data_IF_959265635641
#
_entry.id   IF_959265635641
#
_cell.length_a   1.000
_cell.length_b   1.000
_cell.length_c   1.000
_cell.angle_alpha   90.00
_cell.angle_beta   90.00
_cell.angle_gamma   90.00
#
_symmetry.space_group_name_H-M   'P 1'
#
loop_
_entity.id
_entity.type
_entity.pdbx_description
1 polymer ?
#
# COMPACT_ATOMS: atom_id res chain seq x y z
N UNK A 1 20.80 2.47 22.41
CA UNK A 1 19.68 2.72 21.05
C UNK A 1 18.42 3.36 22.20
N UNK A 2 18.11 4.41 21.51
CA UNK A 2 16.78 5.04 22.18
C UNK A 2 15.54 4.08 23.05
N UNK A 3 15.34 4.57 23.70
CA UNK A 3 13.96 4.02 24.25
C UNK A 3 12.69 4.42 23.54
N UNK A 4 11.44 3.77 23.33
CA UNK A 4 10.06 4.13 22.35
C UNK A 4 9.53 3.81 23.16
N UNK A 5 9.35 3.70 24.32
CA UNK A 5 8.47 3.16 25.30
C UNK A 5 6.77 2.68 25.04
N UNK A 6 7.35 1.93 24.01
CA UNK A 6 5.73 1.10 23.67
C UNK A 6 5.65 -0.35 24.40
N UNK A 7 4.39 -0.56 24.93
CA UNK A 7 4.26 -1.69 25.90
C UNK A 7 4.43 -2.85 25.13
N UNK A 8 3.97 -2.71 23.75
CA UNK A 8 3.29 -3.53 22.52
C UNK A 8 3.86 -4.27 21.87
N UNK A 9 5.58 -3.98 21.59
CA UNK A 9 6.50 -3.82 20.61
C UNK A 9 7.73 -3.53 20.96
N UNK A 10 8.77 -4.49 20.90
CA UNK A 10 10.24 -4.35 21.47
C UNK A 10 11.08 -2.65 20.52
N UNK A 11 11.68 -2.23 20.96
CA UNK A 11 12.41 -0.93 20.93
C UNK A 11 13.27 -1.49 19.32
N UNK A 12 13.63 -2.63 19.02
CA UNK A 12 14.78 -3.50 18.13
C UNK A 12 13.85 -3.64 17.01
N UNK A 13 12.76 -4.51 16.97
CA UNK A 13 11.69 -4.78 15.83
C UNK A 13 10.87 -3.46 15.51
N UNK A 14 10.87 -2.31 16.58
CA UNK A 14 10.31 -1.22 15.68
C UNK A 14 11.22 -0.41 14.82
N UNK A 15 12.25 -0.28 15.73
CA UNK A 15 13.45 0.13 14.52
C UNK A 15 14.09 -0.54 13.77
N UNK A 16 13.87 -1.72 13.24
CA UNK A 16 14.49 -2.70 12.02
C UNK A 16 12.97 -2.64 11.10
N UNK A 17 11.42 -2.73 11.72
CA UNK A 17 10.77 -2.31 10.74
C UNK A 17 10.21 -1.20 9.61
N UNK A 18 10.89 0.22 10.43
CA UNK A 18 10.58 1.07 10.06
C UNK A 18 11.88 1.49 9.04
N UNK A 19 13.06 0.85 9.47
CA UNK A 19 14.52 0.92 8.86
C UNK A 19 14.21 -0.16 7.75
N UNK A 20 13.89 -1.13 7.54
CA UNK A 20 13.85 -2.02 6.65
C UNK A 20 12.71 -0.99 5.98
N UNK A 21 11.43 -1.03 5.83
CA UNK A 21 10.58 0.09 5.32
C UNK A 21 11.17 1.02 4.57
N UNK A 22 12.22 1.82 5.06
CA UNK A 22 12.60 3.12 4.49
C UNK A 22 13.55 2.73 3.64
N UNK A 23 14.63 1.75 3.78
CA UNK A 23 15.12 0.77 2.63
C UNK A 23 14.64 0.63 1.02
N UNK A 24 13.45 0.08 1.61
CA UNK A 24 12.38 -0.25 0.01
C UNK A 24 12.18 1.26 -0.47
N UNK A 25 12.27 2.06 0.28
CA UNK A 25 11.68 3.49 -0.89
C UNK A 25 12.52 3.88 -2.16
N UNK A 26 11.72 3.86 -3.23
CA UNK A 26 12.29 4.37 -4.71
C UNK A 26 12.49 5.30 -4.67
N UNK A 27 13.93 5.37 -4.81
CA UNK A 27 14.27 7.12 -5.29
C UNK A 27 14.97 7.52 -6.60
N UNK A 28 14.75 5.93 -7.41
CA UNK A 28 15.27 5.59 -9.22
C UNK A 28 14.36 5.19 -9.82
N UNK A 29 14.09 6.20 -10.90
CA UNK A 29 13.36 5.28 -12.43
C UNK A 29 14.10 5.51 -13.23
N UNK A 30 14.34 4.29 -14.12
CA UNK A 30 14.73 4.29 -15.93
C UNK A 30 13.74 4.39 -16.39
N UNK A 31 13.64 4.94 -17.95
CA UNK A 31 12.76 4.11 -19.09
C UNK A 31 11.88 3.07 -19.07
N UNK A 32 12.90 2.09 -18.57
CA UNK A 32 12.19 0.56 -18.82
C UNK A 32 11.09 0.30 -17.35
N UNK A 33 11.16 0.93 -16.36
CA UNK A 33 10.77 0.92 -15.42
C UNK A 33 9.27 1.60 -15.29
N UNK A 34 9.69 2.79 -16.02
CA UNK A 34 8.74 3.78 -16.09
C UNK A 34 8.02 3.45 -17.65
N UNK A 35 8.04 2.26 -18.38
CA UNK A 35 7.42 1.92 -19.61
C UNK A 35 6.61 0.66 -19.05
N UNK A 36 7.09 -0.03 -18.24
CA UNK A 36 6.67 -1.40 -17.62
C UNK A 36 5.62 -1.67 -17.37
N UNK A 37 4.29 -0.56 -17.19
CA UNK A 37 2.87 -0.10 -17.01
C UNK A 37 2.51 0.11 -18.18
N UNK A 38 2.94 0.68 -19.60
CA UNK A 38 2.43 0.63 -20.75
C UNK A 38 2.09 2.19 -20.85
N UNK A 39 2.78 3.00 -20.86
CA UNK A 39 1.90 4.45 -20.74
C UNK A 39 1.47 4.52 -21.63
N UNK A 40 0.15 5.66 -21.83
CA UNK A 40 -0.38 5.67 -22.61
C UNK A 40 -0.05 7.23 -23.66
N UNK A 41 0.40 7.53 -24.51
CA UNK A 41 1.24 8.52 -25.10
C UNK A 41 -0.06 9.37 -25.71
N UNK A 42 -1.10 8.86 -26.02
CA UNK A 42 -2.50 10.02 -26.31
C UNK A 42 -2.98 10.26 -24.77
N UNK A 43 -3.06 9.72 -24.13
CA UNK A 43 -3.50 10.50 -22.75
C UNK A 43 -2.37 11.61 -22.24
N UNK A 44 -1.33 11.30 -22.30
CA UNK A 44 -0.37 12.69 -22.00
C UNK A 44 -0.40 13.94 -22.89
N UNK A 45 -1.12 13.34 -24.22
CA UNK A 45 -0.99 14.54 -25.27
C UNK A 45 -2.76 15.37 -24.75
N UNK A 46 -3.71 14.72 -24.25
CA UNK A 46 -4.89 15.05 -23.57
C UNK A 46 -4.09 15.99 -22.53
N UNK A 47 -3.80 15.78 -21.68
CA UNK A 47 -3.29 16.38 -20.41
C UNK A 47 -2.46 17.48 -20.94
N UNK A 48 -1.14 17.25 -21.59
CA UNK A 48 -0.84 18.41 -21.94
C UNK A 48 -1.35 19.58 -22.73
N UNK A 49 -2.50 19.15 -23.77
CA UNK A 49 -3.24 20.08 -24.00
C UNK A 49 -4.34 20.68 -23.46
N UNK A 50 -4.85 20.52 -22.84
CA UNK A 50 -6.26 20.61 -21.47
C UNK A 50 -5.76 21.50 -20.49
N UNK A 51 -4.42 21.05 -20.02
CA UNK A 51 -3.93 21.61 -18.63
C UNK A 51 -3.10 22.82 -19.69
N UNK A 52 -2.47 22.70 -20.57
CA UNK A 52 -1.61 23.96 -21.10
C UNK A 52 -0.37 23.83 -20.65
N UNK A 53 0.38 22.78 -20.24
CA UNK A 53 1.47 22.16 -20.23
C UNK A 53 2.48 21.51 -21.56
N UNK A 54 3.65 21.48 -21.34
CA UNK A 54 4.48 21.09 -21.89
C UNK A 54 4.38 19.70 -21.73
N UNK A 55 4.88 18.85 -22.58
CA UNK A 55 5.03 17.24 -22.70
C UNK A 55 5.87 16.69 -21.74
N UNK A 56 7.07 17.75 -21.19
CA UNK A 56 8.20 17.59 -20.49
C UNK A 56 7.55 17.31 -18.77
N UNK A 57 6.71 18.32 -18.67
CA UNK A 57 5.71 18.75 -17.44
C UNK A 57 4.93 17.21 -17.14
N UNK A 58 4.34 16.97 -18.15
CA UNK A 58 3.56 16.14 -17.91
C UNK A 58 4.10 14.62 -17.83
N UNK A 59 5.20 14.44 -18.55
CA UNK A 59 6.45 13.10 -18.13
C UNK A 59 6.89 13.42 -16.75
N UNK A 60 7.26 14.19 -16.65
CA UNK A 60 7.78 14.42 -14.87
C UNK A 60 6.87 14.50 -14.19
N UNK A 61 5.60 14.61 -14.24
CA UNK A 61 4.56 14.80 -13.31
C UNK A 61 4.44 13.03 -13.02
N UNK A 62 4.31 12.43 -13.97
CA UNK A 62 3.72 11.06 -14.68
C UNK A 62 4.69 10.11 -13.49
N UNK A 63 6.48 10.80 -13.93
CA UNK A 63 7.29 9.98 -13.51
C UNK A 63 7.01 9.50 -11.64
N UNK A 64 7.12 11.11 -11.22
CA UNK A 64 6.50 11.39 -9.74
C UNK A 64 5.25 10.08 -9.42
N UNK A 65 4.17 10.85 -10.22
CA UNK A 65 3.13 9.81 -9.60
C UNK A 65 3.70 8.62 -9.76
N UNK A 66 4.25 7.73 -10.52
CA UNK A 66 4.44 6.15 -10.89
C UNK A 66 5.45 6.32 -9.59
N UNK A 67 6.77 7.00 -8.66
CA UNK A 67 7.53 6.39 -7.57
C UNK A 67 6.47 6.92 -6.71
N UNK A 68 5.58 8.14 -6.26
CA UNK A 68 4.96 7.69 -5.35
C UNK A 68 3.86 6.93 -5.39
N UNK A 69 3.24 6.18 -6.41
CA UNK A 69 2.48 4.79 -5.96
C UNK A 69 3.54 3.58 -5.93
N UNK A 70 4.74 3.21 -6.20
CA UNK A 70 5.48 2.45 -5.76
C UNK A 70 5.79 2.92 -4.00
N UNK A 71 5.85 4.28 -3.69
CA UNK A 71 6.43 3.92 -2.19
C UNK A 71 4.89 4.01 -1.10
N UNK A 72 3.90 4.38 -1.88
CA UNK A 72 2.42 3.62 -1.36
C UNK A 72 2.55 2.30 -1.37
N UNK A 73 2.71 1.64 -2.07
CA UNK A 73 2.59 -0.13 -2.01
C UNK A 73 3.64 -0.49 -0.70
N UNK A 74 4.93 0.79 -0.73
CA UNK A 74 6.23 0.04 0.36
C UNK A 74 4.94 0.12 1.61
N UNK A 75 4.76 1.24 2.47
CA UNK A 75 3.72 2.01 3.11
C UNK A 75 2.65 0.68 3.61
N UNK A 76 1.99 0.15 2.41
CA UNK A 76 0.70 -0.76 2.60
C UNK A 76 1.81 -1.94 3.26
N UNK A 77 2.66 -2.54 2.81
CA UNK A 77 3.35 -3.59 3.49
C UNK A 77 4.03 -3.63 4.62
N UNK A 78 4.06 -2.24 5.08
CA UNK A 78 5.28 -1.68 6.36
C UNK A 78 4.06 -2.10 7.34
N UNK A 79 2.28 -1.45 7.17
CA UNK A 79 1.20 -1.42 7.70
C UNK A 79 0.99 -3.13 8.07
N UNK A 80 1.14 -4.12 7.23
CA UNK A 80 0.35 -5.41 7.27
C UNK A 80 1.46 -5.90 8.23
N UNK A 81 2.78 -5.84 7.48
CA UNK A 81 4.11 -6.52 8.08
C UNK A 81 4.23 -6.09 9.94
N UNK A 82 3.96 -5.29 10.02
CA UNK A 82 4.59 -4.72 11.58
C UNK A 82 3.47 -5.47 12.68
N UNK A 83 2.58 -6.10 12.47
CA UNK A 83 1.42 -6.65 12.93
C UNK A 83 2.21 -8.32 13.52
N UNK A 84 2.71 -8.57 13.41
CA UNK A 84 4.13 -10.06 13.67
C UNK A 84 4.49 -9.54 14.71
N UNK A 85 4.99 -8.11 14.79
CA UNK A 85 5.98 -7.93 15.58
C UNK A 85 5.51 -7.35 17.16
N UNK A 86 3.83 -7.30 16.87
CA UNK A 86 3.10 -6.64 18.04
C UNK A 86 3.10 -8.35 19.05
N UNK A 87 2.96 -7.82 20.19
CA UNK A 87 2.72 -8.44 21.45
C UNK A 87 1.13 -7.62 21.98
N UNK A 88 0.49 -8.64 22.91
CA UNK A 88 -0.47 -7.77 24.05
C UNK A 88 0.56 -7.76 25.05
N UNK A 89 0.02 -6.62 25.84
CA UNK A 89 0.82 -5.83 26.60
C UNK A 89 1.05 -6.58 28.15
N UNK A 90 -0.47 -7.60 28.59
CA UNK A 90 0.09 -8.55 29.79
C UNK A 90 0.66 -9.66 29.70
N UNK A 91 0.64 -10.20 28.48
CA UNK A 91 0.86 -11.63 28.15
C UNK A 91 2.71 -11.51 27.50
N UNK A 92 2.95 -10.43 27.16
CA UNK A 92 3.86 -10.02 26.21
C UNK A 92 4.74 -11.44 25.21
N UNK A 93 3.63 -11.50 24.15
CA UNK A 93 3.33 -12.93 23.91
C UNK A 93 2.60 -12.27 22.65
N UNK A 94 2.77 -13.08 20.99
CA UNK A 94 2.42 -12.80 20.34
C UNK A 94 1.66 -14.09 19.38
N UNK A 95 0.32 -14.18 18.86
CA UNK A 95 -0.13 -15.00 17.83
C UNK A 95 -0.29 -14.96 16.60
N UNK A 96 -0.11 -13.47 16.30
CA UNK A 96 -0.60 -12.80 15.09
C UNK A 96 1.14 -13.24 14.14
N UNK A 97 0.32 -13.93 13.11
CA UNK A 97 1.71 -13.66 11.87
C UNK A 97 0.89 -13.07 10.40
N UNK A 98 1.50 -12.89 9.08
CA UNK A 98 1.26 -12.91 7.90
C UNK A 98 1.58 -14.09 7.22
N UNK A 99 1.17 -14.48 6.81
CA UNK A 99 0.99 -15.51 5.77
C UNK A 99 1.49 -15.23 4.40
N UNK A 100 2.26 -16.28 3.54
CA UNK A 100 2.76 -16.01 2.19
C UNK A 100 1.63 -16.05 1.19
N UNK A 101 0.52 -16.54 1.59
CA UNK A 101 -0.58 -16.10 0.66
C UNK A 101 -2.22 -16.39 1.48
N UNK A 102 -3.15 -15.88 0.71
CA UNK A 102 -4.56 -16.03 1.74
C UNK A 102 -4.90 -14.46 2.58
N UNK A 103 -5.35 -14.73 3.84
CA UNK A 103 -5.55 -13.45 4.25
C UNK A 103 -4.09 -12.42 4.56
N UNK A 104 -4.26 -11.14 4.62
CA UNK A 104 -3.43 -10.48 5.34
C UNK A 104 -2.48 -10.53 6.48
N UNK A 105 -3.38 -10.50 7.35
CA UNK A 105 -2.68 -11.04 8.81
C UNK A 105 -3.35 -11.95 9.20
N UNK A 106 -3.46 -13.00 10.17
CA UNK A 106 -3.93 -14.17 10.68
C UNK A 106 -3.55 -14.56 12.40
N UNK A 107 -4.57 -14.44 13.13
CA UNK A 107 -4.07 -15.44 14.46
C UNK A 107 -5.15 -16.78 14.42
N UNK A 108 -4.08 -17.67 14.09
CA UNK A 108 -4.95 -18.81 14.04
C UNK A 108 -5.49 -19.47 15.97
N UNK A 109 -4.85 -19.09 17.20
CA UNK A 109 -5.11 -19.46 18.49
C UNK A 109 -6.92 -18.96 18.63
N UNK A 110 -6.74 -17.47 17.90
CA UNK A 110 -8.10 -16.74 18.04
C UNK A 110 -9.24 -17.07 17.18
N UNK A 111 -8.44 -17.67 15.91
CA UNK A 111 -9.41 -18.34 14.59
C UNK A 111 -9.75 -16.50 13.68
N UNK A 112 -8.99 -15.55 13.99
CA UNK A 112 -9.09 -14.42 13.25
C UNK A 112 -8.47 -14.34 11.99
N UNK A 113 -8.75 -13.92 11.18
CA UNK A 113 -8.33 -13.54 9.65
C UNK A 113 -8.78 -12.41 8.97
N UNK A 114 -8.10 -11.37 8.86
CA UNK A 114 -7.72 -10.27 8.25
C UNK A 114 -7.02 -9.96 7.06
N UNK A 115 -8.06 -9.06 5.93
CA UNK A 115 -7.67 -8.49 4.81
C UNK A 115 -7.81 -6.97 5.38
N UNK A 116 -6.47 -6.26 5.07
CA UNK A 116 -6.19 -5.09 5.27
C UNK A 116 -6.51 -4.32 4.13
N UNK A 117 -6.79 -2.48 4.21
CA UNK A 117 -7.16 -1.69 3.23
C UNK A 117 -6.72 -0.46 3.79
N UNK A 118 -5.40 0.26 2.50
CA UNK A 118 -5.28 1.49 3.42
C UNK A 118 -6.58 2.72 3.68
N UNK A 119 -7.40 2.59 2.60
CA UNK A 119 -8.36 3.82 2.73
C UNK A 119 -9.62 2.53 2.40
N UNK A 120 -10.70 3.53 3.19
CA UNK A 120 -12.05 2.86 3.56
C UNK A 120 -12.98 2.84 1.43
N UNK A 121 -12.40 3.84 0.95
CA UNK A 121 -12.54 3.99 -0.37
C UNK A 121 -11.68 3.18 -1.20
N UNK A 122 -10.76 1.82 -1.12
CA UNK A 122 -10.07 1.62 -2.05
C UNK A 122 -10.78 0.53 -3.05
N UNK A 123 -12.29 -0.71 -2.27
CA UNK A 123 -12.68 -1.40 -2.94
C UNK A 123 -13.71 -1.34 -4.08
N UNK A 124 -13.45 -1.44 -5.13
CA UNK A 124 -14.93 -1.55 -6.22
C UNK A 124 -15.49 -3.03 -5.74
N UNK A 125 -17.20 -2.91 -6.51
CA UNK A 125 -17.60 -3.88 -5.87
C UNK A 125 -17.20 -5.15 -6.39
N UNK A 126 -16.28 -5.19 -7.48
CA UNK A 126 -16.39 -6.49 -7.54
C UNK A 126 -15.32 -7.14 -6.49
N UNK A 127 -14.09 -6.02 -6.06
CA UNK A 127 -12.98 -6.44 -5.03
C UNK A 127 -13.82 -6.43 -3.70
N UNK A 128 -14.56 -6.10 -3.50
CA UNK A 128 -15.68 -6.21 -1.92
C UNK A 128 -16.45 -7.58 -2.28
N UNK A 129 -17.07 -8.01 -3.07
CA UNK A 129 -17.78 -9.08 -3.57
C UNK A 129 -17.00 -10.26 -3.09
N UNK A 130 -15.57 -9.96 -3.75
CA UNK A 130 -14.61 -11.61 -3.62
C UNK A 130 -14.06 -11.58 -2.30
N UNK A 131 -13.73 -10.65 -1.64
CA UNK A 131 -13.24 -10.80 -0.47
C UNK A 131 -14.14 -10.92 0.89
N UNK A 132 -15.53 -10.55 0.70
CA UNK A 132 -16.38 -11.36 0.73
C UNK A 132 -16.69 -12.70 1.23
N UNK A 133 -16.87 -12.92 -0.12
CA UNK A 133 -17.15 -14.70 -0.54
C UNK A 133 -15.60 -15.29 0.67
N UNK A 134 -14.55 -14.77 0.28
CA UNK A 134 -13.57 -15.69 0.58
C UNK A 134 -13.66 -15.51 2.21
N UNK A 135 -13.90 -14.74 2.75
CA UNK A 135 -14.46 -14.53 4.10
C UNK A 135 -15.76 -15.64 4.72
N UNK A 136 -16.70 -15.83 3.97
CA UNK A 136 -17.86 -16.40 4.08
C UNK A 136 -17.36 -18.02 4.23
N UNK A 137 -16.24 -18.28 3.10
CA UNK A 137 -15.75 -19.93 2.76
C UNK A 137 -14.90 -19.44 4.18
N UNK A 138 -14.46 -18.94 4.74
CA UNK A 138 -13.58 -19.10 5.61
C UNK A 138 -14.00 -19.54 7.12
N UNK A 139 -15.16 -18.99 7.05
CA UNK A 139 -16.64 -19.85 7.98
C UNK A 139 -17.41 -20.65 8.00
N UNK A 140 -17.53 -21.31 6.90
CA UNK A 140 -18.30 -22.64 6.11
C UNK A 140 -16.63 -23.70 6.63
N UNK A 141 -15.35 -23.41 6.45
CA UNK A 141 -14.61 -24.08 7.14
C UNK A 141 -14.51 -24.61 8.89
N UNK A 142 -14.79 -23.23 9.36
CA UNK A 142 -14.59 -23.01 10.53
C UNK A 142 -15.36 -21.63 11.48
N UNK A 143 -16.69 -22.49 11.65
CA UNK A 143 -17.96 -21.38 12.11
C UNK A 143 -17.33 -20.53 13.39
N UNK A 144 -16.56 -20.78 13.98
CA UNK A 144 -15.95 -20.44 15.29
C UNK A 144 -15.00 -18.81 14.58
N UNK A 145 -14.43 -18.91 13.37
CA UNK A 145 -13.73 -17.67 12.72
C UNK A 145 -14.29 -16.62 12.89
N UNK A 146 -13.27 -15.62 13.04
CA UNK A 146 -13.65 -14.31 12.99
C UNK A 146 -12.55 -13.58 11.49
N UNK A 147 -13.96 -12.82 10.95
CA UNK A 147 -13.14 -12.40 9.55
C UNK A 147 -13.17 -10.75 9.77
N UNK A 148 -12.57 -10.07 9.77
CA UNK A 148 -12.00 -8.61 10.16
C UNK A 148 -11.72 -8.00 8.21
N UNK A 149 -12.14 -6.70 7.70
CA UNK A 149 -11.53 -5.76 6.83
C UNK A 149 -10.99 -5.05 7.35
N UNK A 150 -9.97 -4.84 7.87
CA UNK A 150 -9.16 -3.72 8.44
C UNK A 150 -8.82 -2.25 7.70
N UNK A 151 -9.05 -1.25 7.87
CA UNK A 151 -9.30 -0.14 7.25
C UNK A 151 -8.18 0.86 7.96
N UNK A 152 -7.05 1.26 7.60
CA UNK A 152 -6.02 1.97 8.45
C UNK A 152 -6.52 3.59 8.18
N UNK A 153 -7.19 3.75 6.95
CA UNK A 153 -7.78 5.49 7.23
C UNK A 153 -9.31 5.14 7.47
N UNK A 154 -10.29 4.49 8.19
CA UNK A 154 -11.58 4.24 8.34
C UNK A 154 -12.40 5.75 8.52
N UNK A 155 -13.19 5.91 8.25
CA UNK A 155 -14.36 7.34 8.25
C UNK A 155 -14.18 7.21 9.94
N UNK A 156 -14.78 6.26 10.57
CA UNK A 156 -14.83 6.18 12.23
C UNK A 156 -13.92 5.44 12.84
N UNK A 157 -13.40 5.95 14.39
CA UNK A 157 -13.09 4.42 14.98
C UNK A 157 -14.42 3.35 15.13
N UNK A 158 -14.19 2.34 15.21
CA UNK A 158 -15.42 0.97 14.65
C UNK A 158 -14.90 -0.24 14.72
N UNK A 159 -15.82 -0.89 15.15
CA UNK A 159 -15.74 -2.15 14.93
C UNK A 159 -17.50 -2.89 14.58
N UNK A 160 -17.52 -2.86 13.24
CA UNK A 160 -18.67 -3.54 13.12
C UNK A 160 -19.21 -4.32 12.26
N UNK A 161 -20.60 -5.21 12.29
CA UNK A 161 -20.74 -6.18 11.46
C UNK A 161 -20.51 -5.55 9.76
N UNK A 162 -19.61 -6.00 9.07
CA UNK A 162 -19.26 -5.67 7.42
C UNK A 162 -20.43 -5.75 6.42
N UNK A 163 -21.29 -4.81 5.94
CA UNK A 163 -22.34 -4.99 4.81
C UNK A 163 -21.71 -4.88 3.58
N UNK A 164 -22.28 -5.63 2.77
CA UNK A 164 -21.64 -5.42 1.12
C UNK A 164 -22.80 -5.84 0.64
N UNK A 165 -23.31 -5.58 -1.03
CA UNK A 165 -24.21 -5.79 -1.55
C UNK A 165 -23.46 -7.08 -2.61
N UNK A 166 -24.10 -8.00 -2.30
CA UNK A 166 -23.67 -9.09 -3.37
C UNK A 166 -24.52 -9.38 -4.29
N UNK A 167 -24.15 -8.98 -5.64
CA UNK A 167 -25.37 -9.35 -7.21
C UNK A 167 -26.81 -8.67 -6.34
N UNK A 168 -26.52 -7.42 -6.13
CA UNK A 168 -27.64 -6.65 -6.00
C UNK A 168 -28.36 -6.60 -4.41
N UNK A 169 -28.21 -8.21 -3.68
CA UNK A 169 -28.70 -8.52 -2.38
C UNK A 169 -27.91 -8.21 -1.19
N UNK A 170 -28.57 -7.74 -0.03
CA UNK A 170 -27.47 -7.13 1.10
C UNK A 170 -26.89 -8.47 1.74
N UNK A 171 -25.90 -8.72 1.91
CA UNK A 171 -24.87 -9.38 3.02
C UNK A 171 -24.03 -9.14 4.27
N UNK A 172 -24.42 -9.70 5.27
CA UNK A 172 -24.60 -9.21 6.35
C UNK A 172 -24.01 -10.23 7.77
N UNK A 173 -23.07 -10.49 8.08
CA UNK A 173 -22.58 -11.41 9.52
C UNK A 173 -21.90 -10.76 10.52
N UNK A 174 -22.32 -11.50 11.52
CA UNK A 174 -22.48 -10.80 12.90
C UNK A 174 -20.38 -10.98 13.22
N UNK A 175 -19.68 -12.06 12.55
CA UNK A 175 -18.34 -12.66 12.34
C UNK A 175 -17.29 -11.91 11.38
N UNK A 176 -18.10 -11.28 10.36
CA UNK A 176 -17.93 -10.28 9.32
C UNK A 176 -17.65 -9.30 9.30
N UNK A 177 -16.58 -8.31 9.99
CA UNK A 177 -17.03 -7.10 10.90
C UNK A 177 -16.06 -6.17 9.88
N UNK A 178 -16.30 -5.03 9.59
CA UNK A 178 -15.58 -3.31 9.50
C UNK A 178 -14.87 -3.12 10.24
N UNK A 179 -13.51 -2.64 10.41
CA UNK A 179 -12.77 -2.66 12.18
C UNK A 179 -11.89 -1.36 11.37
N UNK A 180 -11.94 -0.24 12.11
CA UNK A 180 -10.73 0.58 11.63
C UNK A 180 -9.21 0.05 12.82
N UNK A 181 -8.21 0.92 12.34
CA UNK A 181 -6.87 0.43 12.58
C UNK A 181 -6.94 0.78 14.46
N UNK A 182 -7.25 1.64 14.75
CA UNK A 182 -6.92 1.91 15.83
C UNK A 182 -7.91 0.80 16.77
N UNK A 183 -8.85 0.56 16.65
CA UNK A 183 -9.64 -1.04 16.88
C UNK A 183 -9.08 -2.15 16.77
N UNK A 184 -8.24 -2.50 15.64
CA UNK A 184 -7.47 -3.60 15.47
C UNK A 184 -6.29 -3.41 16.11
N UNK A 185 -5.56 -2.42 16.49
CA UNK A 185 -4.65 -2.37 17.32
C UNK A 185 -5.05 -2.86 18.95
N UNK A 186 -6.02 -2.15 19.86
CA UNK A 186 -6.65 -2.11 20.65
C UNK A 186 -6.55 -4.12 20.59
N UNK A 187 -7.43 -5.07 19.75
CA UNK A 187 -7.43 -5.95 19.75
C UNK A 187 -6.13 -6.79 19.62
N UNK A 188 -5.29 -6.49 19.04
CA UNK A 188 -4.15 -7.23 18.76
C UNK A 188 -2.61 -6.98 20.14
N UNK A 189 -3.09 -5.69 20.98
CA UNK A 189 -2.25 -5.35 22.24
C UNK A 189 -2.98 -5.29 23.15
N UNK A 190 -4.10 -4.82 23.45
CA UNK A 190 -4.91 -4.55 25.03
C UNK A 190 -4.59 -3.68 25.34
N UNK A 191 -4.02 -2.61 24.29
CA UNK A 191 -4.43 -1.20 24.49
C UNK A 191 -4.92 -0.32 23.79
N UNK A 192 -6.00 0.51 24.72
CA UNK A 192 -6.72 1.50 23.62
C UNK A 192 -6.23 2.29 22.58
N UNK A 193 -4.87 2.63 23.08
CA UNK A 193 -4.25 3.93 22.72
C UNK A 193 -3.26 3.86 22.37
N UNK A 194 -2.98 2.46 21.84
CA UNK A 194 -1.83 1.79 20.78
C UNK A 194 -1.44 2.65 19.39
N UNK A 195 -2.28 2.45 18.54
CA UNK A 195 -2.38 3.09 17.58
C UNK A 195 -1.95 4.78 17.51
N UNK A 196 -2.48 5.48 18.54
CA UNK A 196 -2.12 6.87 18.68
C UNK A 196 -0.42 7.04 19.27
N UNK A 197 -0.01 6.29 20.49
CA UNK A 197 1.42 5.90 21.00
C UNK A 197 2.33 5.84 20.02
N UNK A 198 1.97 4.31 19.00
CA UNK A 198 2.63 4.12 17.63
C UNK A 198 3.01 5.48 16.71
N UNK A 199 1.96 6.40 16.38
CA UNK A 199 1.84 7.13 15.63
C UNK A 199 2.53 8.58 16.38
N UNK A 200 2.51 8.74 17.52
CA UNK A 200 3.62 9.81 18.29
C UNK A 200 5.16 9.52 18.76
N UNK A 201 5.48 8.56 17.83
CA UNK A 201 6.42 7.40 18.60
C UNK A 201 7.04 7.52 16.89
N UNK A 202 6.63 6.99 16.02
CA UNK A 202 7.12 6.96 14.38
C UNK A 202 7.92 8.08 14.07
N UNK A 203 7.70 9.41 14.09
CA UNK A 203 8.72 10.58 13.84
C UNK A 203 10.05 10.03 13.85
N UNK A 204 10.16 10.04 15.29
CA UNK A 204 11.42 9.87 16.74
C UNK A 204 12.56 8.73 15.84
N UNK A 205 11.87 7.42 15.59
CA UNK A 205 11.93 6.29 15.10
C UNK A 205 13.18 6.70 13.33
N UNK A 206 11.65 7.77 12.82
CA UNK A 206 12.39 8.02 11.71
C UNK A 206 13.66 8.48 11.59
N UNK A 207 13.68 9.50 12.24
CA UNK A 207 14.64 10.54 12.24
C UNK A 207 16.26 9.69 12.93
N UNK A 208 15.79 8.27 13.79
CA UNK A 208 17.27 7.85 13.65
C UNK A 208 17.36 6.52 13.28
N UNK A 209 16.75 6.97 12.74
CA UNK A 209 17.43 5.84 11.38
C UNK A 209 17.48 6.68 10.15
N UNK A 210 17.23 7.43 9.51
CA UNK A 210 17.87 8.45 9.26
C UNK A 210 18.78 9.11 9.20
N UNK A 211 19.98 9.49 10.26
CA UNK A 211 21.10 9.95 10.77
C UNK A 211 21.57 9.10 10.64
N UNK A 212 21.44 7.19 10.57
CA UNK A 212 22.14 6.41 10.53
C UNK A 212 22.91 6.32 9.29
N UNK A 213 22.00 6.42 8.25
CA UNK A 213 21.70 6.32 6.72
C UNK A 213 22.29 7.56 6.27
N UNK A 214 22.99 6.50 5.00
CA UNK A 214 23.76 7.75 3.90
C UNK A 214 21.79 8.07 3.17
N UNK A 215 21.87 9.37 2.53
CA UNK A 215 20.60 9.86 1.92
C UNK A 215 21.18 9.82 0.71
N UNK A 216 19.80 8.54 -0.12
CA UNK A 216 19.82 8.49 -1.61
C UNK A 216 19.42 9.87 -2.07
N UNK A 217 20.16 10.11 -3.14
CA UNK A 217 19.19 11.27 -4.10
C UNK A 217 18.62 10.69 -4.88
N UNK A 218 17.65 11.56 -5.27
CA UNK A 218 16.65 11.34 -6.29
C UNK A 218 17.34 11.03 -7.65
N UNK A 219 17.14 10.17 -8.40
CA UNK A 219 17.94 9.56 -9.74
C UNK A 219 17.19 9.53 -10.47
N UNK A 220 16.91 10.09 -11.97
CA UNK A 220 15.79 10.25 -12.86
C UNK A 220 16.40 9.95 -14.19
N UNK A 221 16.74 8.99 -14.79
CA UNK A 221 17.20 8.68 -16.24
C UNK A 221 16.20 8.99 -17.76
N UNK A 222 14.87 9.06 -17.10
CA UNK A 222 14.18 8.77 -18.27
C UNK A 222 14.16 9.37 -19.68
N UNK A 223 14.14 11.15 -19.14
CA UNK A 223 14.70 12.26 -20.45
C UNK A 223 16.08 11.69 -21.11
N UNK A 224 16.80 11.15 -20.13
CA UNK A 224 18.10 11.27 -21.22
C UNK A 224 18.13 10.12 -22.19
N UNK A 225 17.08 8.92 -21.71
CA UNK A 225 16.62 7.48 -22.35
C UNK A 225 15.82 7.94 -23.49
N UNK A 226 15.37 9.07 -23.09
CA UNK A 226 13.89 8.99 -24.45
C UNK A 226 14.42 10.10 -25.46
N UNK A 227 15.65 10.69 -25.21
CA UNK A 227 16.16 11.92 -26.29
C UNK A 227 17.33 10.67 -26.80
N UNK A 228 17.35 9.44 -26.04
CA UNK A 228 18.28 8.59 -27.32
C UNK A 228 17.42 7.75 -28.74
N UNK A 229 16.15 7.95 -28.13
CA UNK A 229 15.36 7.49 -29.09
C UNK A 229 14.59 8.51 -30.14
N UNK A 230 14.43 9.89 -30.22
CA UNK A 230 14.40 10.54 -30.34
C UNK A 230 14.34 12.20 -29.65
N UNK A 231 14.77 13.34 -30.61
CA UNK A 231 14.97 14.26 -29.97
C UNK A 231 13.67 14.68 -29.38
N UNK A 232 12.09 14.58 -29.78
CA UNK A 232 11.20 14.97 -29.83
C UNK A 232 10.89 13.45 -28.63
N UNK A 233 10.65 14.44 -27.37
CA UNK A 233 10.21 13.10 -26.13
C UNK A 233 8.47 12.78 -26.86
N UNK A 234 7.78 13.62 -27.39
CA UNK A 234 6.23 12.73 -28.02
C UNK A 234 6.44 11.56 -28.44
N UNK A 235 7.47 11.96 -29.70
CA UNK A 235 7.47 10.71 -30.93
C UNK A 235 8.19 9.88 -29.68
N UNK A 236 9.09 9.72 -29.25
CA UNK A 236 9.87 8.64 -28.15
C UNK A 236 8.76 7.62 -27.39
N UNK A 237 7.75 8.41 -27.12
CA UNK A 237 6.69 8.04 -26.07
C UNK A 237 5.86 7.43 -27.11
N UNK A 238 5.37 7.60 -28.22
CA UNK A 238 4.55 7.00 -29.28
C UNK A 238 5.66 5.91 -29.45
N UNK A 239 7.07 5.97 -29.89
CA UNK A 239 7.35 4.37 -30.49
C UNK A 239 7.47 3.67 -29.63
N UNK A 240 8.25 3.95 -27.99
CA UNK A 240 7.97 3.14 -27.34
C UNK A 240 6.46 2.40 -27.39
N UNK A 241 5.13 2.95 -27.17
CA UNK A 241 4.02 2.01 -26.83
C UNK A 241 3.55 1.58 -28.04
N UNK A 242 3.96 2.02 -29.57
CA UNK A 242 3.79 1.87 -30.79
C UNK A 242 4.51 1.10 -31.47
N UNK A 243 5.47 0.97 -31.48
CA UNK A 243 6.38 0.53 -32.64
C UNK A 243 6.33 -0.64 -33.21
N UNK A 244 5.65 -1.54 -32.64
CA UNK A 244 5.04 -2.85 -33.65
C UNK A 244 3.78 -2.19 -34.02
N UNK A 245 2.81 -1.45 -34.28
CA UNK A 245 1.90 -0.88 -34.82
C UNK A 245 1.89 -0.22 -36.01
N UNK A 246 1.09 -1.17 -37.31
CA UNK A 246 1.38 -0.16 -38.68
C UNK A 246 1.21 0.89 -38.97
N UNK A 247 2.38 1.35 -39.48
CA UNK A 247 2.56 2.82 -39.94
C UNK A 247 3.61 3.65 -38.89
N UNK A 248 3.39 3.35 -37.41
CA UNK A 248 4.40 4.47 -36.58
C UNK A 248 5.83 3.78 -37.02
N UNK A 249 6.04 3.37 -37.58
CA UNK A 249 7.84 3.74 -38.44
C UNK A 249 8.24 4.77 -39.09
N UNK A 250 6.91 5.41 -39.57
CA UNK A 250 6.85 6.60 -40.22
C UNK A 250 6.28 7.92 -39.53
N UNK A 251 5.94 8.06 -38.00
CA UNK A 251 5.49 8.79 -37.48
C UNK A 251 5.73 10.30 -37.50
N UNK A 252 5.17 11.26 -37.97
CA UNK A 252 5.06 12.40 -38.13
C UNK A 252 4.58 12.83 -37.01
N UNK A 253 5.48 14.00 -35.74
CA UNK A 253 4.78 14.60 -35.17
C UNK A 253 5.81 15.93 -34.24
#
# INVERSE_FOLDING_TARGET
MQEYELSFIDDIDLYNHVKETIEQYRFSIDLKAFNKNLIDPIKLTFDAKIYGQSIEEIVESEIIRQLDKSNSNVIGYFQQNFFKYLYHKDTKQSNWSVPPKGFDIVNLADKIYVEMKNKHNTMNSSSSQKTYMRMQHQLLQDSQSQCYLVEVIAKNSQNIPWQVSLDGETALHKNIRRVSIDKFYEIVTGEKEAFKQLVEVLPKVMDDVLNRMQRNSINNSVFKELREIDNNILKSLYLLSFSKYEGFNALKI
#
